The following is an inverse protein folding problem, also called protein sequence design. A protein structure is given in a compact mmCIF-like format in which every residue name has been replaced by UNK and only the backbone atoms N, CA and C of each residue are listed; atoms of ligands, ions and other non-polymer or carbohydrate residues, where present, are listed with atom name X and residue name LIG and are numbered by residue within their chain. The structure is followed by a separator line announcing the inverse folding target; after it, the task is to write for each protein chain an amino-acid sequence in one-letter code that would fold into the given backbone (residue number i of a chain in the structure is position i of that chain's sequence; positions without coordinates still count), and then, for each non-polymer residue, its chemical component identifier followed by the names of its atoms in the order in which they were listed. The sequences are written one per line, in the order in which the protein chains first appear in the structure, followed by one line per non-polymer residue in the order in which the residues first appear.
data_IF_835780429976
#
_entry.id   IF_835780429976
#
_cell.length_a   1.000
_cell.length_b   1.000
_cell.length_c   1.000
_cell.angle_alpha   90.00
_cell.angle_beta   90.00
_cell.angle_gamma   90.00
#
_symmetry.space_group_name_H-M   'P 1'
#
loop_
_entity.id
_entity.type
_entity.pdbx_description
1 polymer ?
#
# COMPACT_ATOMS: atom_id res chain seq x y z
N UNK A 1 -18.64 -15.22 27.29
CA UNK A 1 -17.62 -15.99 25.45
C UNK A 1 -16.03 -15.17 25.85
N UNK A 2 -15.60 -16.15 26.14
CA UNK A 2 -13.71 -16.23 26.05
C UNK A 2 -12.94 -15.69 25.20
N UNK A 3 -12.58 -14.28 24.98
CA UNK A 3 -11.71 -13.61 24.61
C UNK A 3 -11.49 -14.21 23.32
N UNK A 4 -11.35 -14.27 22.30
CA UNK A 4 -10.98 -14.64 20.86
C UNK A 4 -9.55 -14.26 21.20
N UNK A 5 -8.40 -15.91 21.04
CA UNK A 5 -7.04 -15.31 20.81
C UNK A 5 -6.75 -14.21 20.07
N UNK A 6 -6.02 -13.13 20.12
CA UNK A 6 -5.38 -12.62 19.01
C UNK A 6 -4.41 -13.26 18.06
N UNK A 7 -4.27 -13.45 16.96
CA UNK A 7 -3.29 -13.84 16.06
C UNK A 7 -1.64 -13.34 16.22
N UNK A 8 -1.19 -13.86 16.38
CA UNK A 8 0.31 -13.41 16.56
C UNK A 8 1.29 -13.88 15.75
N UNK A 9 2.50 -13.30 15.46
CA UNK A 9 3.01 -13.24 14.21
C UNK A 9 3.64 -14.95 14.37
N UNK A 10 3.75 -15.57 15.30
CA UNK A 10 3.98 -17.00 15.04
C UNK A 10 3.14 -17.86 14.48
N UNK A 11 1.90 -17.42 14.60
CA UNK A 11 0.50 -18.10 13.94
C UNK A 11 0.58 -17.60 12.62
N UNK A 12 1.18 -16.38 12.63
CA UNK A 12 0.98 -16.02 10.76
C UNK A 12 2.23 -16.37 9.77
N UNK A 13 3.48 -17.24 10.55
CA UNK A 13 4.61 -18.24 10.00
C UNK A 13 3.75 -19.27 9.90
N UNK A 14 2.69 -19.45 10.44
CA UNK A 14 2.13 -20.99 10.36
C UNK A 14 1.15 -21.29 9.03
N UNK A 15 0.41 -20.54 8.74
CA UNK A 15 -0.50 -19.96 7.71
C UNK A 15 0.57 -21.06 6.50
N UNK A 16 -0.76 -21.85 6.14
CA UNK A 16 -0.25 -22.61 4.15
C UNK A 16 0.03 -21.56 3.86
N UNK A 17 1.02 -22.05 2.86
CA UNK A 17 1.66 -21.12 1.23
C UNK A 17 0.16 -21.45 0.30
N UNK A 18 -0.66 -21.44 0.41
CA UNK A 18 -1.83 -21.92 -0.98
C UNK A 18 -2.53 -20.45 -1.24
N UNK A 19 -1.60 -19.44 -1.89
CA UNK A 19 -1.29 -19.19 -2.95
C UNK A 19 -2.32 -17.05 -2.67
N UNK A 20 -3.14 -17.40 -0.79
CA UNK A 20 -4.03 -16.51 -0.49
C UNK A 20 -3.19 -15.28 -0.21
N UNK A 21 -3.64 -14.32 -0.11
CA UNK A 21 -3.08 -13.09 0.55
C UNK A 21 -3.84 -13.22 1.72
N UNK A 22 -2.77 -13.25 2.88
CA UNK A 22 -2.95 -13.32 4.76
C UNK A 22 -2.24 -12.24 4.95
N UNK A 23 -2.92 -11.35 5.70
CA UNK A 23 -2.70 -9.84 6.44
C UNK A 23 -3.36 -10.19 8.84
N UNK A 24 -2.48 -9.22 9.21
CA UNK A 24 -3.12 -9.19 10.18
C UNK A 24 -3.52 -8.01 10.55
N UNK A 25 -4.54 -7.70 11.13
CA UNK A 25 -5.16 -6.36 11.38
C UNK A 25 -5.29 -6.58 12.78
N UNK A 26 -4.44 -5.87 13.92
CA UNK A 26 -4.97 -5.35 15.41
C UNK A 26 -5.05 -7.11 15.80
N UNK A 27 -4.40 -8.25 15.58
CA UNK A 27 -4.22 -9.80 15.84
C UNK A 27 -5.87 -9.97 15.18
N UNK A 28 -6.48 -9.64 14.17
CA UNK A 28 -7.78 -9.90 13.86
C UNK A 28 -6.91 -10.84 12.42
N UNK A 29 -6.80 -12.14 11.88
CA UNK A 29 -7.08 -12.23 10.30
C UNK A 29 -7.55 -11.97 9.16
N UNK A 30 -7.13 -11.53 8.24
CA UNK A 30 -7.88 -10.99 7.19
C UNK A 30 -7.49 -11.57 6.58
N UNK A 31 -8.15 -12.10 5.33
CA UNK A 31 -7.51 -12.89 3.96
C UNK A 31 -8.47 -12.37 2.54
N UNK A 32 -7.34 -11.85 1.76
CA UNK A 32 -7.96 -11.30 0.39
C UNK A 32 -7.89 -11.43 -0.69
N UNK A 33 -8.52 -11.66 -1.67
CA UNK A 33 -8.92 -12.31 -3.31
C UNK A 33 -7.95 -12.07 -3.34
N UNK A 34 -7.56 -13.06 -4.85
CA UNK A 34 -6.19 -12.33 -5.68
C UNK A 34 -7.09 -11.42 -6.51
N UNK A 35 -5.58 -10.28 -6.76
CA UNK A 35 -6.56 -9.04 -7.76
C UNK A 35 -6.79 -9.51 -9.11
N UNK A 36 -7.75 -8.42 -9.34
CA UNK A 36 -8.26 -8.30 -10.71
C UNK A 36 -6.87 -7.85 -12.04
N UNK A 37 -7.04 -8.51 -12.42
CA UNK A 37 -6.43 -7.91 -14.38
C UNK A 37 -6.36 -6.39 -14.32
N UNK A 38 -7.37 -6.07 -13.99
CA UNK A 38 -7.41 -4.37 -14.10
C UNK A 38 -6.79 -3.88 -12.93
N UNK A 39 -6.59 -4.68 -11.68
CA UNK A 39 -5.78 -4.01 -10.70
C UNK A 39 -4.22 -4.16 -10.98
N UNK A 40 -3.71 -5.47 -11.75
CA UNK A 40 -2.42 -5.77 -11.83
C UNK A 40 -2.14 -4.73 -13.13
N UNK A 41 -2.57 -4.29 -13.92
CA UNK A 41 -2.61 -3.58 -14.93
C UNK A 41 -2.21 -2.17 -14.06
N UNK A 42 -3.25 -1.22 -13.42
CA UNK A 42 -2.71 -0.54 -12.59
C UNK A 42 -1.64 -0.49 -12.05
N UNK A 43 -1.58 -1.25 -10.72
CA UNK A 43 -0.10 -1.34 -10.09
C UNK A 43 1.31 -1.94 -11.34
N UNK A 44 1.51 -2.39 -12.69
CA UNK A 44 2.04 -2.25 -13.60
C UNK A 44 2.78 -1.13 -13.74
N UNK A 45 1.27 0.29 -14.53
CA UNK A 45 1.68 1.16 -15.16
C UNK A 45 2.00 2.33 -14.18
N UNK A 46 1.82 1.62 -13.03
CA UNK A 46 2.42 2.86 -11.76
C UNK A 46 3.55 2.61 -11.28
N UNK A 47 3.99 1.14 -11.02
CA UNK A 47 5.31 0.77 -10.53
C UNK A 47 6.34 1.79 -11.88
N UNK A 48 6.24 1.20 -13.25
CA UNK A 48 6.66 1.59 -14.40
C UNK A 48 7.09 2.90 -14.34
N UNK A 49 6.13 3.87 -14.09
CA UNK A 49 5.81 5.87 -13.58
C UNK A 49 7.11 5.84 -12.78
N UNK A 50 6.86 5.38 -11.78
CA UNK A 50 7.41 5.31 -10.47
C UNK A 50 9.16 4.98 -10.44
N UNK A 51 9.28 3.96 -11.19
CA UNK A 51 10.59 3.51 -11.38
C UNK A 51 11.53 4.29 -12.61
N UNK A 52 11.10 4.87 -13.32
CA UNK A 52 11.52 6.19 -14.38
C UNK A 52 11.85 7.34 -13.49
N UNK A 53 11.22 7.61 -12.11
CA UNK A 53 11.65 9.20 -11.55
C UNK A 53 12.55 8.49 -10.45
N UNK A 54 12.11 7.66 -9.66
CA UNK A 54 13.14 7.55 -8.27
C UNK A 54 14.19 7.46 -8.17
N UNK A 55 15.07 6.66 -9.62
CA UNK A 55 16.59 6.77 -9.30
C UNK A 55 16.98 7.93 -9.23
N UNK A 56 16.40 9.07 -10.14
CA UNK A 56 17.54 9.86 -10.81
C UNK A 56 17.15 11.22 -9.30
N UNK A 57 16.02 11.47 -8.79
CA UNK A 57 15.20 12.43 -7.52
C UNK A 57 15.20 11.80 -5.98
N UNK A 58 14.82 10.51 -5.74
CA UNK A 58 14.67 10.41 -4.74
C UNK A 58 14.84 8.74 -4.39
N UNK A 59 16.31 8.61 -4.56
CA UNK A 59 17.04 7.46 -4.05
C UNK A 59 16.84 6.30 -2.82
N UNK A 60 16.04 5.00 -3.52
CA UNK A 60 15.54 4.61 -2.39
C UNK A 60 15.17 2.64 -2.70
N UNK A 61 14.40 1.90 -1.86
CA UNK A 61 13.50 0.92 -2.35
C UNK A 61 11.98 1.36 -2.56
N UNK A 62 11.44 0.79 -4.34
CA UNK A 62 10.12 1.22 -4.42
C UNK A 62 10.21 -0.81 -4.60
N UNK A 63 8.94 -1.22 -4.05
CA UNK A 63 8.67 -2.78 -3.61
C UNK A 63 7.35 -2.76 -3.71
N UNK A 64 6.87 -3.94 -4.09
CA UNK A 64 5.67 -4.12 -4.21
C UNK A 64 4.74 -5.83 -4.22
N UNK A 65 3.57 -5.98 -3.81
CA UNK A 65 2.90 -7.13 -3.36
C UNK A 65 3.73 -8.37 -4.44
N UNK A 66 3.86 -9.71 -3.46
CA UNK A 66 3.52 -9.92 -2.22
C UNK A 66 4.56 -9.34 -1.48
N UNK A 67 4.44 -8.71 -0.22
CA UNK A 67 5.72 -8.20 0.45
C UNK A 67 5.33 -8.11 2.13
N UNK A 68 5.35 -8.50 2.98
CA UNK A 68 5.01 -8.45 4.26
C UNK A 68 5.46 -7.11 4.85
N UNK A 69 4.51 -5.92 5.27
CA UNK A 69 5.12 -5.12 6.40
C UNK A 69 4.67 -5.20 7.67
N UNK A 70 5.68 -5.80 8.49
CA UNK A 70 5.16 -6.17 9.93
C UNK A 70 5.15 -4.37 10.58
N UNK A 71 4.33 -4.12 10.93
CA UNK A 71 3.88 -2.97 11.44
C UNK A 71 4.09 -3.16 13.32
N UNK A 72 3.62 -4.26 13.48
CA UNK A 72 3.80 -4.55 14.78
C UNK A 72 3.85 -6.08 14.80
N UNK A 73 4.59 -6.82 15.82
CA UNK A 73 4.97 -8.05 16.24
C UNK A 73 4.50 -8.51 17.36
N UNK A 74 4.11 -7.22 18.14
CA UNK A 74 3.71 -7.26 19.45
C UNK A 74 2.14 -8.75 19.98
N UNK A 75 2.38 -9.28 20.80
CA UNK A 75 1.17 -10.59 20.73
C UNK A 75 0.13 -10.16 20.96
N UNK A 76 -0.37 -8.95 21.74
CA UNK A 76 -1.69 -8.38 22.03
C UNK A 76 -2.37 -7.55 20.38
N UNK A 77 -1.16 -6.42 19.49
CA UNK A 77 -1.05 -6.21 18.69
C UNK A 77 -0.82 -6.49 17.51
N UNK A 78 -0.72 -7.66 17.22
CA UNK A 78 0.64 -8.09 15.67
C UNK A 78 -0.46 -7.28 14.60
N UNK A 79 -0.02 -7.10 13.60
CA UNK A 79 -0.14 -6.18 12.76
C UNK A 79 1.08 -6.25 12.02
N UNK A 80 0.06 -7.17 10.45
CA UNK A 80 1.06 -7.51 9.24
C UNK A 80 0.39 -6.63 8.25
N UNK A 81 0.35 -6.43 7.17
CA UNK A 81 -0.45 -5.69 5.94
C UNK A 81 0.73 -6.22 4.65
N UNK A 82 -0.06 -5.73 3.64
CA UNK A 82 0.75 -6.37 2.31
C UNK A 82 -0.12 -5.18 1.02
N UNK A 83 0.54 -3.96 1.25
CA UNK A 83 0.26 -2.90 0.58
C UNK A 83 0.73 -3.63 -1.03
N UNK A 84 -0.12 -2.88 -1.84
CA UNK A 84 -0.14 -2.99 -3.55
C UNK A 84 1.39 -2.56 -3.57
N UNK A 85 2.08 -1.51 -3.18
CA UNK A 85 3.33 -0.75 -3.50
C UNK A 85 3.69 -0.28 -2.33
N UNK A 86 4.95 -0.06 -2.11
CA UNK A 86 5.45 0.40 -0.85
C UNK A 86 7.02 1.39 -1.50
N UNK A 87 7.34 2.70 -1.03
CA UNK A 87 8.26 3.19 -1.51
C UNK A 87 9.38 3.20 0.12
N UNK A 88 10.21 2.79 0.10
CA UNK A 88 11.30 3.05 1.58
C UNK A 88 12.60 3.69 1.40
N UNK A 89 12.85 5.42 1.92
CA UNK A 89 13.55 6.11 1.71
C UNK A 89 15.02 5.89 2.13
N UNK A 90 16.39 6.24 1.84
CA UNK A 90 17.69 6.16 2.64
C UNK A 90 17.87 6.07 3.83
N UNK A 91 16.86 7.14 4.59
CA UNK A 91 16.90 7.08 5.98
C UNK A 91 16.12 6.10 7.15
N UNK A 92 15.39 5.22 6.26
CA UNK A 92 14.21 4.35 6.35
C UNK A 92 14.64 2.73 5.98
N UNK A 93 15.54 2.81 5.27
CA UNK A 93 16.36 1.25 5.03
C UNK A 93 16.67 0.89 5.98
N UNK A 94 17.13 0.80 7.17
CA UNK A 94 17.05 -0.08 8.49
C UNK A 94 16.29 -1.09 8.46
N UNK A 95 14.87 -0.57 7.69
CA UNK A 95 13.77 -1.26 8.74
C UNK A 95 13.56 -2.55 7.43
N UNK A 96 14.60 -2.62 6.27
CA UNK A 96 14.41 -3.84 5.52
C UNK A 96 15.31 -5.42 6.36
N UNK A 97 14.30 -6.47 6.31
CA UNK A 97 14.58 -7.26 6.59
C UNK A 97 14.55 -8.59 6.13
N UNK A 98 15.17 -9.98 6.72
CA UNK A 98 14.67 -10.88 5.74
C UNK A 98 12.81 -11.13 5.75
N UNK A 99 12.64 -10.86 7.10
CA UNK A 99 11.14 -10.98 7.05
C UNK A 99 10.17 -10.37 6.36
N UNK A 100 10.74 -9.05 5.80
CA UNK A 100 9.80 -8.22 5.36
C UNK A 100 10.20 -6.86 5.47
N UNK A 101 9.36 -5.87 6.26
CA UNK A 101 9.78 -4.79 6.25
C UNK A 101 9.50 -4.44 7.66
N UNK A 102 9.93 -3.99 8.69
CA UNK A 102 9.90 -3.77 10.15
C UNK A 102 9.28 -2.57 10.57
N UNK A 103 8.32 -2.10 9.94
CA UNK A 103 7.69 -1.32 10.72
C UNK A 103 6.95 -0.42 9.57
N UNK A 104 7.06 1.18 9.77
CA UNK A 104 5.79 1.77 8.77
C UNK A 104 7.17 2.36 7.42
N UNK A 105 6.62 1.74 6.51
CA UNK A 105 7.47 2.19 5.30
C UNK A 105 7.56 4.21 4.05
N UNK A 106 7.77 4.32 4.24
CA UNK A 106 7.94 6.18 3.69
C UNK A 106 6.83 6.48 2.91
N UNK A 107 6.07 5.30 2.15
CA UNK A 107 4.86 5.41 1.29
C UNK A 107 4.03 4.30 1.70
N UNK A 108 2.89 3.94 1.56
CA UNK A 108 2.43 2.77 1.30
C UNK A 108 1.20 3.40 0.01
N UNK A 109 0.96 2.16 -0.82
CA UNK A 109 0.02 2.64 -1.78
C UNK A 109 -0.85 1.54 -1.97
N UNK A 110 -2.52 1.66 -1.93
CA UNK A 110 -3.42 1.03 -2.29
C UNK A 110 -4.15 1.28 -3.18
N UNK A 111 -4.18 -0.12 -4.18
CA UNK A 111 -5.22 -0.41 -5.20
C UNK A 111 -6.26 -0.42 -5.11
N UNK A 112 -7.67 0.33 -4.46
CA UNK A 112 -8.99 -0.19 -4.27
C UNK A 112 -9.61 -1.02 -4.86
N UNK A 113 -10.22 -1.86 -4.24
CA UNK A 113 -11.26 -2.95 -4.94
C UNK A 113 -12.50 -3.06 -4.24
N UNK A 114 -13.44 -3.33 -5.37
CA UNK A 114 -15.02 -3.32 -4.39
C UNK A 114 -14.89 -4.17 -3.18
N UNK A 115 -14.07 -5.17 -3.39
CA UNK A 115 -13.88 -6.20 -2.02
C UNK A 115 -12.88 -6.10 -0.56
N UNK A 116 -11.69 -4.76 -0.98
CA UNK A 116 -10.91 -4.27 -0.41
C UNK A 116 -11.19 -2.85 0.35
N UNK A 117 -12.10 -2.50 -0.79
CA UNK A 117 -12.29 -0.71 -0.36
C UNK A 117 -12.49 -0.11 0.90
N UNK A 118 -13.30 -0.45 1.79
CA UNK A 118 -13.47 -0.45 3.03
C UNK A 118 -12.79 -0.43 4.14
N UNK A 119 -11.86 -1.89 3.51
CA UNK A 119 -10.34 -2.15 4.53
C UNK A 119 -9.79 -1.27 4.14
N UNK A 120 -8.63 -1.14 2.88
CA UNK A 120 -7.79 0.04 2.74
C UNK A 120 -7.99 1.22 2.78
N UNK A 121 -9.74 2.11 2.51
CA UNK A 121 -9.80 3.12 3.50
C UNK A 121 -10.16 3.86 4.63
N UNK A 122 -10.07 2.58 5.42
CA UNK A 122 -10.98 2.84 6.80
C UNK A 122 -10.30 2.01 7.81
N UNK A 123 -9.94 0.59 7.84
CA UNK A 123 -8.73 -0.21 8.87
C UNK A 123 -7.36 0.05 8.13
N UNK A 124 -6.83 0.01 7.15
CA UNK A 124 -5.09 0.10 6.59
C UNK A 124 -5.21 1.56 7.04
N UNK A 125 -5.96 2.54 6.46
CA UNK A 125 -5.66 4.13 6.63
C UNK A 125 -5.45 4.44 8.08
N UNK A 126 -5.88 3.35 9.43
CA UNK A 126 -6.12 3.96 10.07
C UNK A 126 -4.61 3.28 11.13
N UNK A 127 -4.58 2.19 10.88
CA UNK A 127 -3.10 1.10 10.81
C UNK A 127 -1.99 2.20 10.46
N UNK A 128 -1.57 2.31 9.28
CA UNK A 128 -0.51 3.03 8.63
C UNK A 128 -0.29 4.63 9.58
N UNK A 129 -1.72 5.44 9.74
CA UNK A 129 -1.39 6.60 10.20
C UNK A 129 -1.02 6.20 11.53
N UNK A 130 -1.50 4.89 13.05
CA UNK A 130 -1.15 5.05 14.39
C UNK A 130 -0.02 4.50 14.09
N UNK A 131 1.04 3.74 12.93
CA UNK A 131 2.51 3.10 13.09
C UNK A 131 3.07 4.49 12.11
N UNK A 132 2.64 5.44 11.86
CA UNK A 132 3.68 6.56 11.23
C UNK A 132 4.50 6.55 10.33
N UNK A 133 3.42 5.90 9.24
CA UNK A 133 3.24 5.88 7.82
C UNK A 133 3.65 7.18 7.26
N UNK A 134 4.43 8.25 6.40
CA UNK A 134 4.19 9.81 6.28
C UNK A 134 3.55 9.94 5.42
N UNK A 135 3.22 9.32 4.43
CA UNK A 135 2.40 9.12 2.95
C UNK A 135 1.46 7.68 2.84
N UNK A 136 0.55 8.34 2.10
CA UNK A 136 -0.49 7.22 1.89
C UNK A 136 -0.71 7.44 0.80
N UNK A 137 -0.85 6.44 -0.57
CA UNK A 137 -1.51 6.91 -1.76
C UNK A 137 -2.84 5.88 -1.61
N UNK A 138 -4.03 6.47 -2.12
CA UNK A 138 -5.28 5.33 -2.30
C UNK A 138 -5.43 5.43 -3.98
N UNK A 139 -5.56 4.72 -4.74
CA UNK A 139 -5.37 4.35 -6.36
C UNK A 139 -7.01 4.05 -6.31
N UNK A 140 -7.84 4.87 -6.69
CA UNK A 140 -9.09 4.42 -7.09
C UNK A 140 -9.28 4.41 -8.29
N UNK A 141 -9.92 2.89 -9.06
CA UNK A 141 -9.93 2.67 -10.47
C UNK A 141 -11.90 3.41 -10.90
N UNK A 142 -12.64 3.36 -9.82
CA UNK A 142 -13.99 3.38 -10.05
C UNK A 142 -13.89 4.80 -10.44
N UNK A 143 -13.38 5.81 -9.71
CA UNK A 143 -13.27 6.98 -9.96
C UNK A 143 -12.26 8.03 -11.09
N UNK A 144 -11.33 6.76 -11.08
CA UNK A 144 -9.92 7.08 -11.69
C UNK A 144 -9.29 8.19 -11.42
N UNK A 145 -8.75 7.96 -9.75
CA UNK A 145 -8.19 9.53 -8.95
C UNK A 145 -7.08 8.68 -8.47
N UNK A 146 -6.47 9.59 -7.39
CA UNK A 146 -5.52 9.07 -6.81
C UNK A 146 -5.81 9.86 -5.55
N UNK A 147 -5.92 9.81 -4.38
CA UNK A 147 -5.60 10.29 -3.28
C UNK A 147 -4.58 10.73 -2.54
N UNK A 148 -3.32 11.13 -2.61
CA UNK A 148 -2.29 11.09 -1.82
C UNK A 148 -2.44 11.90 -0.37
N UNK A 149 -2.22 11.52 0.50
CA UNK A 149 -2.17 11.63 2.20
C UNK A 149 -0.76 11.92 2.90
N UNK A 150 -0.97 12.95 3.85
CA UNK A 150 0.15 12.94 4.40
C UNK A 150 -0.03 12.91 5.83
N UNK A 151 0.56 12.31 6.89
CA UNK A 151 0.76 12.31 7.68
C UNK A 151 0.83 13.44 9.06
N UNK A 152 -0.23 13.68 9.30
CA UNK A 152 -0.02 15.40 10.81
C UNK A 152 -0.60 14.31 11.99
N UNK A 153 0.33 14.78 13.23
CA UNK A 153 0.25 14.23 14.19
C UNK A 153 -0.30 12.30 13.68
N UNK A 154 -1.64 12.16 14.11
CA UNK A 154 -2.27 10.93 14.07
C UNK A 154 -2.80 10.70 13.39
N UNK A 155 -3.20 11.33 11.81
CA UNK A 155 -4.14 11.05 11.32
C UNK A 155 -3.71 11.98 9.78
N UNK A 156 -4.40 11.04 8.98
CA UNK A 156 -4.06 11.85 7.07
C UNK A 156 -4.99 12.86 6.68
N UNK A 157 -4.43 13.99 7.04
CA UNK A 157 -4.51 14.76 5.65
C UNK A 157 -4.52 14.51 4.24
N UNK A 158 -5.69 15.34 3.30
CA UNK A 158 -5.18 14.84 1.98
C UNK A 158 -4.20 16.26 1.59
N UNK A 159 -3.03 15.62 0.81
CA UNK A 159 -1.81 16.85 0.58
C UNK A 159 -2.28 16.55 -0.78
N UNK A 160 -2.81 15.93 -1.80
CA UNK A 160 -3.02 16.18 -3.37
C UNK A 160 -3.96 15.51 -3.55
N UNK A 161 -4.47 15.36 -4.60
CA UNK A 161 -5.91 14.94 -5.57
C UNK A 161 -5.18 14.88 -6.69
N UNK A 162 -5.14 13.57 -7.91
CA UNK A 162 -4.77 13.84 -8.81
C UNK A 162 -5.86 12.56 -9.81
N UNK A 163 -6.52 13.61 -11.03
CA UNK A 163 -7.06 12.81 -11.76
C UNK A 163 -7.04 13.19 -13.44
N UNK A 164 -7.74 12.37 -14.27
CA UNK A 164 -7.35 13.20 -15.66
C UNK A 164 -6.05 12.84 -16.16
N UNK A 165 -5.70 13.75 -17.57
CA UNK A 165 -4.42 13.91 -17.96
C UNK A 165 -3.69 14.85 -17.05
N UNK A 166 -3.79 15.60 -16.36
CA UNK A 166 -2.92 16.55 -16.01
C UNK A 166 -2.00 16.44 -15.18
N UNK A 167 -0.52 16.47 -15.25
CA UNK A 167 0.49 15.97 -14.17
C UNK A 167 -0.14 16.38 -13.35
N UNK A 168 0.43 15.75 -12.17
CA UNK A 168 0.81 16.21 -10.91
C UNK A 168 1.37 15.65 -10.07
N UNK A 169 2.24 16.58 -9.16
CA UNK A 169 3.33 16.14 -8.36
C UNK A 169 2.92 15.58 -6.99
N UNK A 170 3.09 14.46 -6.37
CA UNK A 170 2.39 13.62 -5.47
C UNK A 170 3.57 13.24 -4.60
N UNK A 171 3.13 13.99 -2.83
CA UNK A 171 4.41 13.80 -2.36
C UNK A 171 4.40 12.30 -1.96
N UNK A 172 5.70 11.45 -1.53
CA UNK A 172 6.83 12.60 -1.12
C UNK A 172 7.65 12.78 -2.50
N UNK A 173 7.34 12.39 -4.03
CA UNK A 173 7.93 12.85 -4.84
C UNK A 173 7.72 13.76 -5.85
N UNK A 174 8.76 14.89 -5.50
CA UNK A 174 9.07 16.11 -6.09
C UNK A 174 9.28 16.24 -7.67
N UNK A 175 8.56 16.91 -8.06
CA UNK A 175 8.81 16.68 -10.04
C UNK A 175 8.60 15.49 -10.24
N UNK A 176 7.01 14.53 -10.13
CA UNK A 176 6.93 12.85 -10.12
C UNK A 176 6.07 13.25 -11.44
N UNK A 177 5.35 14.44 -11.78
CA UNK A 177 4.49 14.86 -12.80
C UNK A 177 3.93 13.22 -13.54
N UNK A 178 3.21 13.14 -12.19
CA UNK A 178 2.08 11.44 -12.67
C UNK A 178 1.14 11.92 -13.54
N UNK A 179 0.78 11.11 -14.72
CA UNK A 179 -0.24 11.88 -15.18
C UNK A 179 -1.18 10.53 -15.27
N UNK A 180 -2.19 10.66 -14.21
CA UNK A 180 -3.16 9.62 -13.62
C UNK A 180 -3.81 8.56 -14.79
N UNK A 181 -3.83 9.50 -15.94
CA UNK A 181 -5.08 8.36 -17.17
C UNK A 181 -3.85 7.52 -17.81
N UNK A 182 -2.68 7.47 -17.65
CA UNK A 182 -1.29 6.86 -17.97
C UNK A 182 -1.58 5.42 -17.30
N UNK A 183 -2.37 5.51 -16.16
CA UNK A 183 -2.26 4.32 -15.22
C UNK A 183 -3.37 3.38 -15.78
N UNK A 184 -5.06 3.69 -16.36
CA UNK A 184 -5.60 2.77 -16.47
C UNK A 184 -5.42 1.63 -17.99
N UNK A 185 -6.58 0.97 -17.64
CA UNK A 185 -6.11 0.41 -18.46
C UNK A 185 -6.85 0.76 -19.84
N UNK A 186 -6.28 0.60 -21.22
CA UNK A 186 -7.09 0.80 -22.31
C UNK A 186 -7.99 -0.26 -22.29
N UNK A 187 -9.59 0.65 -22.90
CA UNK A 187 -10.62 -0.29 -22.83
C UNK A 187 -10.14 -1.14 -24.35
N UNK A 188 -10.80 -2.46 -24.46
CA UNK A 188 -10.72 -3.68 -25.08
C UNK A 188 -11.26 -2.79 -26.60
N UNK A 189 -10.14 -2.99 -27.94
CA UNK A 189 -10.57 -2.41 -29.49
C UNK A 189 -12.25 -3.24 -29.03
N UNK A 190 -13.21 -2.61 -29.47
CA UNK A 190 -14.23 -3.39 -30.21
C UNK A 190 -13.77 -3.98 -31.67
N UNK A 191 -13.92 -5.45 -31.03
CA UNK A 191 -13.37 -6.13 -32.39
C UNK A 191 -14.89 -6.62 -33.73
#
# INVERSE_FOLDING_TARGET
MSPKSAFTYRDYEALPNDRRRYEIHDGELCVTPAPSIEHQIILSNLVRALMRHIPSVAPGLLLFAPLDVILSDRPDETTIVQPDCLYIAPDRMALTSRRGIEGGPTLAIEILSPSTRTIDRVTKRGLYARYGVPYLWLIDPDTRAIEAFRLEGDRYVVAATAARADPVDLPPFTGLALVPDALWPTPPRDR
#
